data_IF_482666775271
#
_entry.id   IF_482666775271
#
_cell.length_a   1.000
_cell.length_b   1.000
_cell.length_c   1.000
_cell.angle_alpha   90.00
_cell.angle_beta   90.00
_cell.angle_gamma   90.00
#
_symmetry.space_group_name_H-M   'P 1'
#
loop_
_entity.id
_entity.type
_entity.pdbx_description
1 polymer ?
#
# COMPACT_ATOMS: atom_id res chain seq x y z
N UNK A 1 -13.87 30.49 2.81
CA UNK A 1 -13.35 29.72 1.62
C UNK A 1 -13.90 29.48 0.45
N UNK A 2 -13.43 29.93 -0.75
CA UNK A 2 -13.62 30.15 -1.93
C UNK A 2 -14.47 28.84 -2.53
N UNK A 3 -15.40 28.87 -2.79
CA UNK A 3 -16.34 28.10 -3.18
C UNK A 3 -15.89 27.25 -4.69
N UNK A 4 -15.03 28.17 -4.88
CA UNK A 4 -14.11 27.72 -6.61
C UNK A 4 -13.02 26.37 -6.09
N UNK A 5 -12.80 25.92 -5.09
CA UNK A 5 -12.02 24.56 -4.85
C UNK A 5 -13.02 23.46 -4.47
N UNK A 6 -14.36 23.38 -5.15
CA UNK A 6 -14.92 22.23 -4.80
C UNK A 6 -15.27 21.83 -5.93
N UNK A 7 -15.06 20.35 -6.49
CA UNK A 7 -16.42 20.71 -7.59
C UNK A 7 -17.06 19.34 -7.81
N UNK A 8 -18.27 20.37 -8.12
CA UNK A 8 -19.61 19.38 -7.98
C UNK A 8 -19.88 18.78 -9.55
N UNK A 9 -20.76 17.87 -9.02
CA UNK A 9 -21.07 16.80 -10.24
C UNK A 9 -21.97 17.56 -11.77
N UNK A 10 -22.36 18.47 -11.23
CA UNK A 10 -22.84 19.64 -12.31
C UNK A 10 -22.21 20.71 -12.35
N UNK A 11 -20.85 21.25 -12.18
CA UNK A 11 -19.68 22.19 -12.67
C UNK A 11 -19.55 21.96 -14.00
N UNK A 12 -19.91 23.09 -15.10
CA UNK A 12 -19.30 22.58 -16.32
C UNK A 12 -17.73 23.18 -16.78
N UNK A 13 -16.98 23.36 -15.68
CA UNK A 13 -16.01 23.80 -15.47
C UNK A 13 -14.87 22.85 -14.29
N UNK A 14 -14.22 21.80 -14.90
CA UNK A 14 -13.69 20.89 -13.91
C UNK A 14 -12.35 21.64 -13.57
N UNK A 15 -11.98 22.18 -12.36
CA UNK A 15 -11.12 22.65 -11.54
C UNK A 15 -10.08 21.36 -11.17
N UNK A 16 -9.46 21.28 -12.09
CA UNK A 16 -8.13 20.26 -11.44
C UNK A 16 -6.95 20.92 -10.72
N UNK A 17 -6.91 20.76 -9.35
CA UNK A 17 -5.98 21.25 -8.56
C UNK A 17 -4.77 20.23 -8.82
N UNK A 18 -3.75 20.93 -7.56
CA UNK A 18 -2.02 19.99 -8.08
C UNK A 18 -2.49 18.93 -7.47
N UNK A 19 -3.58 18.95 -6.45
CA UNK A 19 -3.35 17.77 -5.70
C UNK A 19 -3.96 16.69 -6.39
N UNK A 20 -4.54 16.64 -7.52
CA UNK A 20 -4.75 15.92 -8.30
C UNK A 20 -3.43 15.43 -9.01
N UNK A 21 -3.02 16.04 -9.82
CA UNK A 21 -1.93 15.52 -10.52
C UNK A 21 -1.03 15.26 -9.39
N UNK A 22 -0.61 15.40 -8.30
CA UNK A 22 -0.22 14.33 -7.27
C UNK A 22 -0.68 13.32 -7.05
N UNK A 23 -1.50 12.91 -6.76
CA UNK A 23 -2.29 11.75 -6.89
C UNK A 23 -1.26 10.62 -7.74
N UNK A 24 -1.43 10.71 -9.19
CA UNK A 24 -1.21 9.88 -10.03
C UNK A 24 0.39 9.85 -10.33
N UNK A 25 1.10 10.66 -10.23
CA UNK A 25 3.02 10.80 -9.59
C UNK A 25 2.95 9.51 -8.89
N UNK A 26 2.07 10.17 -7.57
CA UNK A 26 2.80 9.10 -6.44
C UNK A 26 2.38 7.30 -6.49
N UNK A 27 1.12 7.26 -7.24
CA UNK A 27 0.90 5.97 -7.78
C UNK A 27 1.99 5.37 -9.19
N UNK A 28 2.45 6.52 -9.46
CA UNK A 28 3.73 5.59 -10.60
C UNK A 28 4.90 5.79 -9.81
N UNK A 29 5.07 6.25 -9.18
CA UNK A 29 6.60 6.05 -7.92
C UNK A 29 5.93 4.50 -7.35
N UNK A 30 5.02 4.07 -7.09
CA UNK A 30 4.56 2.89 -6.20
C UNK A 30 4.74 1.86 -7.70
N UNK A 31 4.06 2.16 -8.58
CA UNK A 31 4.06 1.09 -9.76
C UNK A 31 5.68 0.77 -9.96
N UNK A 32 6.68 1.59 -10.13
CA UNK A 32 7.81 1.51 -10.59
C UNK A 32 8.31 1.06 -9.24
N UNK A 33 7.92 1.23 -8.11
CA UNK A 33 8.80 0.40 -7.15
C UNK A 33 8.26 -1.13 -7.34
N UNK A 34 7.22 -1.36 -7.08
CA UNK A 34 6.73 -2.87 -7.37
C UNK A 34 6.82 -3.35 -8.32
N UNK A 35 6.85 -3.16 -9.70
CA UNK A 35 7.81 -3.50 -10.67
C UNK A 35 9.23 -3.94 -10.49
N UNK A 36 10.59 -2.89 -9.71
CA UNK A 36 11.72 -3.43 -9.48
C UNK A 36 11.78 -4.59 -8.72
N UNK A 37 10.71 -4.55 -7.31
CA UNK A 37 10.71 -5.81 -6.68
C UNK A 37 10.07 -7.29 -7.62
N UNK A 38 9.46 -6.97 -8.09
CA UNK A 38 8.65 -8.13 -9.61
C UNK A 38 9.85 -8.53 -9.97
N UNK A 39 10.48 -8.13 -10.73
CA UNK A 39 11.33 -8.31 -11.42
C UNK A 39 12.60 -9.78 -10.55
N UNK A 40 12.84 -8.92 -9.23
CA UNK A 40 13.63 -9.97 -8.46
C UNK A 40 13.12 -11.00 -8.17
N UNK A 41 11.60 -11.14 -7.45
CA UNK A 41 10.98 -11.83 -6.58
C UNK A 41 10.10 -12.93 -7.90
N UNK A 42 9.20 -12.32 -8.90
CA UNK A 42 9.09 -13.01 -10.12
C UNK A 42 9.95 -13.80 -11.33
N UNK A 43 10.45 -12.93 -11.50
CA UNK A 43 11.40 -13.04 -12.67
C UNK A 43 12.98 -13.76 -12.33
N UNK A 44 13.04 -13.60 -11.52
CA UNK A 44 14.22 -14.29 -10.30
C UNK A 44 16.16 -13.69 -10.79
N UNK A 45 15.54 -12.16 -11.58
CA UNK A 45 16.77 -11.28 -11.65
C UNK A 45 17.59 -10.99 -9.79
N UNK A 46 18.48 -11.87 -9.88
CA UNK A 46 20.03 -11.70 -8.97
C UNK A 46 20.18 -10.50 -8.63
N UNK A 47 20.65 -10.02 -9.52
CA UNK A 47 20.88 -8.85 -9.35
C UNK A 47 20.35 -7.64 -8.47
N UNK A 48 19.03 -7.28 -8.90
CA UNK A 48 18.13 -6.51 -8.08
C UNK A 48 18.10 -7.16 -6.73
N UNK A 49 18.39 -8.13 -6.08
CA UNK A 49 18.01 -8.81 -4.90
C UNK A 49 18.13 -7.25 -3.86
N UNK A 50 19.42 -6.67 -3.82
CA UNK A 50 19.39 -5.15 -2.67
C UNK A 50 18.85 -4.62 -2.42
N UNK A 51 17.86 -4.22 -3.81
CA UNK A 51 17.17 -3.22 -4.00
C UNK A 51 15.72 -3.63 -3.78
N UNK A 52 15.59 -5.11 -3.93
CA UNK A 52 13.84 -5.39 -4.25
C UNK A 52 12.91 -5.22 -2.21
N UNK A 53 13.93 -5.50 -1.87
CA UNK A 53 13.10 -5.58 -0.64
C UNK A 53 12.61 -3.99 -0.24
N UNK A 54 14.07 -2.95 -0.12
CA UNK A 54 13.46 -1.62 -0.21
C UNK A 54 12.20 -1.06 -0.65
N UNK A 55 12.50 -1.60 -1.78
CA UNK A 55 11.04 -1.17 -3.23
C UNK A 55 10.05 -1.59 -2.65
N UNK A 56 9.94 -3.32 -1.88
CA UNK A 56 8.63 -3.08 -1.67
C UNK A 56 8.49 -2.46 -0.54
N UNK A 57 9.05 -1.61 0.39
CA UNK A 57 8.56 -1.08 1.51
C UNK A 57 8.37 0.36 0.89
N UNK A 58 9.11 1.22 0.05
CA UNK A 58 9.12 2.40 -0.45
C UNK A 58 7.81 2.35 -1.23
N UNK A 59 7.25 1.06 -1.92
CA UNK A 59 5.89 1.10 -2.84
C UNK A 59 4.43 1.19 -2.02
N UNK A 60 4.67 0.70 -0.50
CA UNK A 60 3.86 0.36 0.87
C UNK A 60 3.88 1.83 0.84
N UNK A 61 5.26 2.36 1.51
CA UNK A 61 4.83 3.84 2.14
C UNK A 61 4.01 4.78 0.86
N UNK A 62 4.81 4.94 0.18
CA UNK A 62 4.06 5.77 -1.07
C UNK A 62 2.35 5.20 -1.24
N UNK A 63 2.22 4.37 -1.52
CA UNK A 63 1.01 3.39 -1.98
C UNK A 63 -0.14 4.48 -1.01
N UNK A 64 0.51 4.04 1.04
CA UNK A 64 -0.42 4.60 1.83
C UNK A 64 -0.47 6.18 1.95
N UNK A 65 0.69 6.47 1.44
CA UNK A 65 0.35 8.26 1.12
C UNK A 65 -0.23 8.96 0.46
N UNK A 66 -0.53 7.92 -1.17
CA UNK A 66 -1.27 8.64 -2.43
C UNK A 66 -2.20 8.86 -2.10
N UNK A 67 -3.26 8.35 -1.13
CA UNK A 67 -4.98 8.62 -0.83
C UNK A 67 -4.53 10.14 -0.29
N UNK A 68 -3.54 10.51 0.37
CA UNK A 68 -4.31 11.43 1.23
C UNK A 68 -4.20 12.80 0.10
N UNK A 69 -3.46 13.03 -0.97
CA UNK A 69 -3.88 14.43 -2.14
C UNK A 69 -5.76 13.91 -2.64
N UNK A 70 -5.86 12.84 -2.74
CA UNK A 70 -7.21 13.05 -3.36
C UNK A 70 -8.24 13.34 -2.47
N UNK A 71 -8.23 12.73 -1.08
CA UNK A 71 -8.80 12.74 -0.06
C UNK A 71 -8.84 14.69 0.22
N UNK A 72 -7.89 15.20 0.24
CA UNK A 72 -7.66 16.64 0.79
C UNK A 72 -8.64 17.15 -0.59
N UNK A 73 -8.86 16.97 -1.72
CA UNK A 73 -9.29 17.27 -2.99
C UNK A 73 -10.61 17.46 -2.31
N UNK A 74 -11.34 16.35 -1.88
CA UNK A 74 -12.84 16.45 -1.56
C UNK A 74 -13.21 16.70 -0.89
N UNK A 75 -14.31 18.09 -0.94
CA UNK A 75 -14.86 18.72 -0.23
C UNK A 75 -15.25 18.40 1.25
N UNK A 76 -15.50 17.03 1.13
CA UNK A 76 -15.96 16.41 2.71
C UNK A 76 -15.42 14.84 2.59
N UNK A 77 -14.19 14.86 3.01
CA UNK A 77 -13.00 14.10 3.23
C UNK A 77 -13.90 12.38 4.13
N UNK A 78 -14.52 13.03 4.97
CA UNK A 78 -15.61 12.40 6.31
C UNK A 78 -16.34 11.20 5.46
N UNK A 79 -16.83 11.77 3.85
CA UNK A 79 -17.49 10.57 3.33
C UNK A 79 -17.13 10.01 2.03
N UNK A 80 -15.89 9.86 2.35
CA UNK A 80 -15.07 8.90 1.53
C UNK A 80 -15.35 7.28 2.08
N UNK A 81 -15.22 7.09 3.09
CA UNK A 81 -15.93 5.95 3.11
C UNK A 81 -17.55 5.21 2.98
N UNK A 82 -17.92 6.20 2.50
CA UNK A 82 -19.71 5.97 1.90
C UNK A 82 -19.13 5.26 0.70
N UNK A 83 -17.80 5.79 -0.09
CA UNK A 83 -17.62 5.05 -1.64
C UNK A 83 -17.00 3.23 -1.50
N UNK A 84 -16.87 3.26 -0.21
CA UNK A 84 -16.92 1.84 0.09
C UNK A 84 -17.78 0.99 0.92
N UNK A 85 -18.60 1.78 1.66
CA UNK A 85 -20.12 1.28 2.18
C UNK A 85 -21.37 0.70 1.21
N UNK A 86 -20.78 1.57 0.34
CA UNK A 86 -22.26 1.36 -0.86
C UNK A 86 -21.61 1.27 -2.27
N UNK A 87 -21.11 0.75 -2.36
CA UNK A 87 -20.44 0.54 -4.26
C UNK A 87 -21.35 0.68 -4.70
N UNK A 88 -21.22 1.34 -6.25
CA UNK A 88 -22.14 1.33 -7.03
C UNK A 88 -21.34 0.75 -8.26
N UNK A 89 -21.60 -0.17 -9.23
CA UNK A 89 -20.68 -1.35 -9.98
C UNK A 89 -20.89 -0.21 -11.42
N UNK A 90 -21.79 0.92 -11.00
CA UNK A 90 -21.37 1.76 -12.61
C UNK A 90 -20.46 2.83 -12.67
N UNK A 91 -19.84 3.27 -10.91
CA UNK A 91 -19.03 3.95 -10.77
C UNK A 91 -17.96 3.65 -10.86
N UNK A 92 -16.61 4.00 -11.87
CA UNK A 92 -15.45 3.83 -11.88
C UNK A 92 -14.49 4.42 -10.36
N UNK A 93 -15.02 5.42 -10.02
CA UNK A 93 -14.34 5.92 -8.56
C UNK A 93 -14.39 4.57 -7.69
N UNK A 94 -16.16 4.43 -7.28
CA UNK A 94 -15.81 2.84 -6.62
C UNK A 94 -14.98 1.72 -6.32
N UNK A 95 -14.90 1.36 -8.08
CA UNK A 95 -14.06 0.55 -8.65
C UNK A 95 -12.45 0.69 -8.02
N UNK A 96 -11.89 1.79 -8.23
CA UNK A 96 -10.55 2.22 -8.01
C UNK A 96 -10.40 2.32 -6.76
N UNK A 97 -11.50 2.93 -5.70
CA UNK A 97 -11.66 2.50 -4.26
C UNK A 97 -10.81 1.19 -3.53
N UNK A 98 -11.76 0.44 -4.22
CA UNK A 98 -11.49 -1.59 -3.97
C UNK A 98 -10.51 -1.41 -4.13
N UNK A 99 -10.13 -1.59 -5.32
CA UNK A 99 -8.50 -1.77 -5.86
C UNK A 99 -7.23 -1.34 -5.39
N UNK A 100 -7.80 -0.28 -4.84
CA UNK A 100 -6.63 0.28 -3.92
C UNK A 100 -6.76 0.26 -2.74
N UNK A 101 -7.25 -0.39 -2.37
CA UNK A 101 -7.74 -1.04 -0.64
C UNK A 101 -7.21 -2.63 -1.05
N UNK A 102 -7.62 -3.21 -2.40
CA UNK A 102 -7.09 -4.55 -2.21
C UNK A 102 -4.93 -4.90 -2.62
N UNK A 103 -5.06 -3.62 -3.60
CA UNK A 103 -3.42 -3.59 -3.29
C UNK A 103 -2.65 -2.99 -2.19
N UNK A 104 -3.13 -2.25 -1.52
CA UNK A 104 -2.60 -1.88 0.23
C UNK A 104 -2.17 -3.57 0.86
N UNK A 105 -3.57 -3.85 1.25
CA UNK A 105 -3.09 -5.27 1.71
C UNK A 105 -2.34 -6.07 1.26
N UNK A 106 -2.39 -6.39 -0.28
CA UNK A 106 -1.50 -7.11 -0.71
C UNK A 106 0.16 -6.96 -0.74
N UNK A 107 -0.11 -5.88 -0.86
CA UNK A 107 1.98 -5.48 -0.91
C UNK A 107 1.96 -5.07 0.70
N UNK A 108 1.29 -5.12 1.58
CA UNK A 108 1.43 -5.12 3.05
C UNK A 108 2.05 -6.62 3.60
N UNK A 109 0.97 -8.02 2.69
CA UNK A 109 1.26 -8.94 3.23
C UNK A 109 2.60 -9.70 2.33
N UNK A 110 2.91 -9.41 1.07
CA UNK A 110 4.33 -9.46 0.68
C UNK A 110 5.07 -8.62 1.12
N UNK A 111 5.25 -7.46 2.21
CA UNK A 111 6.01 -7.09 2.72
C UNK A 111 6.18 -8.06 4.27
N UNK A 112 5.44 -8.30 5.06
CA UNK A 112 5.22 -9.04 5.43
C UNK A 112 5.65 -10.51 6.02
N UNK A 113 5.56 -11.29 4.76
CA UNK A 113 6.60 -12.15 4.15
C UNK A 113 7.59 -12.09 3.84
N UNK A 114 8.22 -11.00 3.26
CA UNK A 114 9.67 -10.41 2.88
C UNK A 114 10.19 -10.56 3.94
N UNK A 115 10.20 -9.60 4.69
CA UNK A 115 10.33 -9.91 6.56
C UNK A 115 9.93 -10.26 7.67
N UNK A 116 9.33 -11.50 7.69
CA UNK A 116 8.88 -12.12 8.28
C UNK A 116 10.22 -12.71 9.13
N UNK A 117 11.05 -13.14 7.73
CA UNK A 117 12.55 -13.79 8.95
C UNK A 117 13.50 -13.12 9.75
N UNK A 118 13.23 -11.43 9.66
CA UNK A 118 13.86 -10.20 10.48
C UNK A 118 12.54 -10.06 10.99
N UNK A 119 11.63 -10.55 11.11
CA UNK A 119 10.87 -10.08 12.25
C UNK A 119 10.94 -10.92 13.42
N UNK A 120 11.20 -12.46 12.89
CA UNK A 120 11.24 -13.12 13.97
C UNK A 120 12.67 -12.92 15.23
N UNK A 121 13.44 -12.85 13.75
CA UNK A 121 14.33 -12.70 14.97
C UNK A 121 15.06 -11.43 15.90
N UNK A 122 13.78 -10.29 15.48
CA UNK A 122 14.05 -9.22 16.11
C UNK A 122 12.81 -9.39 17.59
N UNK A 123 11.60 -10.24 17.50
CA UNK A 123 11.08 -10.76 18.17
C UNK A 123 11.67 -11.49 19.18
N UNK A 124 12.59 -12.65 19.16
CA UNK A 124 13.54 -12.93 19.99
C UNK A 124 14.32 -12.41 21.22
N UNK A 125 15.07 -11.30 20.23
CA UNK A 125 15.76 -10.41 21.18
C UNK A 125 14.81 -9.34 21.73
N UNK A 126 13.94 -8.72 21.57
CA UNK A 126 12.92 -7.75 22.41
C UNK A 126 12.27 -8.72 23.38
N UNK A 127 12.16 -7.73 24.50
CA UNK A 127 10.95 -7.80 25.52
C UNK A 127 10.30 -6.89 25.44
N UNK A 128 9.01 -6.72 26.01
CA UNK A 128 8.18 -6.02 26.65
C UNK A 128 7.22 -5.72 25.24
N UNK A 129 6.12 -4.64 25.26
CA UNK A 129 5.58 -4.18 23.84
C UNK A 129 5.62 -4.68 22.80
N UNK A 130 6.98 -4.31 22.80
CA UNK A 130 7.32 -4.69 21.20
C UNK A 130 7.47 -6.06 20.77
N UNK A 131 7.80 -7.22 21.74
CA UNK A 131 7.22 -8.38 21.16
C UNK A 131 6.09 -8.88 21.17
N UNK A 132 5.40 -7.99 21.24
CA UNK A 132 3.73 -8.57 21.50
C UNK A 132 3.44 -7.69 20.11
N UNK A 133 3.73 -6.91 19.23
CA UNK A 133 4.03 -6.14 18.35
C UNK A 133 4.40 -7.25 16.96
N UNK A 134 5.32 -7.78 17.46
CA UNK A 134 6.60 -8.63 16.52
C UNK A 134 5.82 -9.85 16.44
N UNK A 135 4.97 -10.58 17.46
CA UNK A 135 4.16 -11.63 17.89
C UNK A 135 2.83 -11.96 16.91
N UNK A 136 1.94 -10.36 16.71
CA UNK A 136 1.06 -10.13 16.00
C UNK A 136 1.55 -10.16 14.58
N UNK A 137 2.92 -9.30 14.03
CA UNK A 137 3.04 -9.22 12.54
C UNK A 137 3.89 -10.82 11.86
N UNK A 138 4.18 -11.68 13.06
CA UNK A 138 4.66 -13.19 12.68
C UNK A 138 3.47 -13.83 12.70
N UNK A 139 2.28 -13.88 13.18
CA UNK A 139 1.22 -14.85 13.25
C UNK A 139 1.52 -15.88 14.52
N UNK A 140 2.28 -15.27 15.72
CA UNK A 140 2.78 -16.25 16.20
C UNK A 140 3.87 -16.98 16.41
N UNK A 141 4.20 -17.25 14.68
CA UNK A 141 5.07 -18.33 14.64
C UNK A 141 6.30 -17.67 14.44
N UNK A 142 7.52 -18.84 14.87
CA UNK A 142 8.46 -18.45 15.57
C UNK A 142 9.55 -19.81 14.47
N UNK A 143 8.99 -20.26 13.75
CA UNK A 143 9.59 -21.44 12.82
C UNK A 143 10.18 -20.77 11.91
N UNK A 144 11.81 -21.05 11.64
CA UNK A 144 12.30 -20.44 11.01
C UNK A 144 13.42 -21.75 9.71
N UNK A 145 12.35 -22.66 10.43
CA UNK A 145 12.83 -23.86 9.13
C UNK A 145 13.22 -23.58 7.63
N UNK A 146 14.13 -24.59 7.19
CA UNK A 146 14.52 -24.22 5.89
C UNK A 146 13.12 -24.68 4.50
N UNK A 147 11.79 -25.09 5.00
CA UNK A 147 10.86 -25.76 4.24
C UNK A 147 10.07 -24.06 4.89
N UNK A 148 9.56 -23.52 5.92
CA UNK A 148 8.69 -22.72 6.18
C UNK A 148 8.86 -21.28 5.60
N UNK A 149 10.85 -21.06 5.31
CA UNK A 149 11.50 -19.88 4.27
C UNK A 149 11.37 -20.29 2.95
N UNK A 150 11.08 -21.03 2.65
CA UNK A 150 10.78 -21.84 1.22
C UNK A 150 9.12 -21.39 0.89
N UNK A 151 8.19 -21.43 1.63
CA UNK A 151 6.64 -20.96 1.91
C UNK A 151 6.79 -19.52 1.82
N UNK A 152 7.14 -19.12 2.45
CA UNK A 152 7.26 -17.28 2.52
C UNK A 152 7.67 -16.72 1.23
N UNK A 153 8.31 -17.74 0.39
CA UNK A 153 8.94 -17.05 -1.05
C UNK A 153 8.00 -17.63 -2.16
N UNK A 154 7.25 -18.70 -2.37
CA UNK A 154 6.63 -19.34 -3.25
C UNK A 154 5.05 -17.94 -3.22
#
# INVERSE_FOLDING_TARGET
MDALNFVFPNDLHVHWSMMIVLYPYLTGLVDGSFIVAALYYVFGVKSLKPISRFSLVFALAFLSCAMFPLLMHLGRPERNQNMMITPSPTSAMSGAGFIFTVAIVLIGLIVLLVYRPTLVKLRLKTKGIMNILYRVLTMDSTNLSPESLELDRK
#
